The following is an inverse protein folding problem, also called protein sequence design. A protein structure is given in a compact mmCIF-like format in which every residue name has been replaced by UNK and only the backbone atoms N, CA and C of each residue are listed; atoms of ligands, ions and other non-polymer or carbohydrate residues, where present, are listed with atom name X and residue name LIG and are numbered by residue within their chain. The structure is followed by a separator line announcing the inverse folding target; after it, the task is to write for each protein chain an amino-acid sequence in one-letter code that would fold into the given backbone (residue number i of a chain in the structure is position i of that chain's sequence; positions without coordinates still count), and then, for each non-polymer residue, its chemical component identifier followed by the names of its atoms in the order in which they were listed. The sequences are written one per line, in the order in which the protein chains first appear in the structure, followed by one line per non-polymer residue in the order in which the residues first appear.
data_IF_942082102513
#
_entry.id   IF_942082102513
#
_cell.length_a   1.000
_cell.length_b   1.000
_cell.length_c   1.000
_cell.angle_alpha   90.00
_cell.angle_beta   90.00
_cell.angle_gamma   90.00
#
_symmetry.space_group_name_H-M   'P 1'
#
loop_
_entity.id
_entity.type
_entity.pdbx_description
1 polymer ?
#
# COMPACT_ATOMS: atom_id res chain seq x y z
N UNK A 1 6.19 -23.71 -18.49
CA UNK A 1 5.30 -22.98 -19.15
C UNK A 1 4.63 -22.13 -17.37
N UNK A 2 5.15 -21.50 -17.42
CA UNK A 2 4.47 -20.06 -16.26
C UNK A 2 3.08 -20.11 -16.67
N UNK A 3 1.68 -20.23 -16.32
CA UNK A 3 0.26 -19.94 -16.42
C UNK A 3 0.42 -18.75 -15.56
N UNK A 4 0.11 -17.60 -16.32
CA UNK A 4 -0.10 -16.17 -16.42
C UNK A 4 -1.13 -16.08 -15.55
N UNK A 5 -1.38 -16.57 -14.49
CA UNK A 5 -3.07 -15.87 -13.79
C UNK A 5 -3.21 -14.52 -13.84
N UNK A 6 -4.08 -14.30 -14.93
CA UNK A 6 -4.41 -12.49 -15.47
C UNK A 6 -5.49 -12.41 -14.20
N UNK A 7 -5.34 -12.76 -13.06
CA UNK A 7 -6.51 -11.95 -11.72
C UNK A 7 -6.46 -10.47 -12.14
N UNK A 8 -7.65 -10.29 -12.56
CA UNK A 8 -7.76 -9.17 -12.24
C UNK A 8 -8.41 -8.37 -10.72
N UNK A 9 -7.97 -7.64 -10.68
CA UNK A 9 -8.26 -7.06 -9.36
C UNK A 9 -9.63 -7.16 -9.26
N UNK A 10 -10.14 -7.22 -7.72
CA UNK A 10 -11.20 -7.50 -7.31
C UNK A 10 -12.01 -6.08 -8.07
N UNK A 11 -13.16 -6.06 -8.23
CA UNK A 11 -14.12 -5.36 -9.48
C UNK A 11 -15.83 -4.86 -8.01
N UNK A 12 -15.67 -3.43 -7.98
CA UNK A 12 -16.94 -2.92 -7.40
C UNK A 12 -18.37 -3.68 -7.58
N UNK A 13 -19.06 -3.88 -6.67
CA UNK A 13 -20.18 -4.55 -6.79
C UNK A 13 -19.67 -6.39 -6.26
N UNK A 14 -18.12 -6.76 -6.33
CA UNK A 14 -18.04 -7.83 -5.39
C UNK A 14 -17.90 -8.17 -4.47
N UNK A 15 -18.42 -9.20 -3.64
CA UNK A 15 -17.91 -9.62 -1.75
C UNK A 15 -16.40 -9.36 -1.74
N UNK A 16 -15.80 -8.60 -1.14
CA UNK A 16 -14.32 -8.27 -0.90
C UNK A 16 -13.99 -10.07 -0.26
N UNK A 17 -12.68 -10.95 -0.83
CA UNK A 17 -12.25 -12.07 0.13
C UNK A 17 -12.15 -11.63 1.48
N UNK A 18 -12.10 -12.70 2.16
CA UNK A 18 -11.92 -12.74 3.46
C UNK A 18 -10.83 -13.14 3.63
N UNK A 19 -10.21 -12.91 4.70
CA UNK A 19 -8.85 -12.70 5.42
C UNK A 19 -8.51 -12.75 6.94
N UNK A 20 -7.50 -14.04 7.14
CA UNK A 20 -7.42 -13.75 8.67
C UNK A 20 -5.72 -13.40 8.45
N UNK A 21 -5.36 -12.16 9.31
CA UNK A 21 -3.66 -12.46 9.24
C UNK A 21 -3.30 -11.86 10.64
N UNK A 22 -2.01 -12.09 10.84
CA UNK A 22 -1.42 -11.62 12.05
C UNK A 22 -1.08 -10.05 12.41
N UNK A 23 -2.30 -9.44 13.81
CA UNK A 23 -2.09 -8.43 13.77
C UNK A 23 -0.34 -7.69 14.07
N UNK A 24 -0.34 -6.82 13.57
CA UNK A 24 1.43 -5.77 14.44
C UNK A 24 1.01 -4.94 15.43
N UNK A 25 -0.28 -4.37 15.55
CA UNK A 25 -1.00 -3.28 16.29
C UNK A 25 -1.07 -3.60 17.79
N UNK A 26 -1.43 -5.10 17.78
CA UNK A 26 -2.04 -5.96 19.25
C UNK A 26 -1.46 -7.62 18.54
N UNK A 27 -1.95 -7.79 20.07
CA UNK A 27 -1.76 -9.89 19.79
C UNK A 27 -2.49 -10.32 19.30
N UNK A 28 -2.51 -11.56 18.60
CA UNK A 28 -3.77 -12.08 17.77
C UNK A 28 -3.44 -11.99 16.51
N UNK A 29 -5.02 -11.59 16.18
CA UNK A 29 -5.43 -11.70 14.27
C UNK A 29 -6.13 -10.44 14.21
N UNK A 30 -6.02 -10.19 12.55
CA UNK A 30 -6.88 -9.09 12.14
C UNK A 30 -7.76 -9.80 10.88
N UNK A 31 -9.21 -9.91 11.15
CA UNK A 31 -9.99 -10.69 9.56
C UNK A 31 -11.05 -9.20 9.30
N UNK A 32 -11.05 -9.78 8.17
CA UNK A 32 -12.33 -8.98 7.52
C UNK A 32 -13.56 -8.67 8.37
N UNK A 33 -13.69 -9.84 8.91
CA UNK A 33 -15.28 -10.11 9.95
C UNK A 33 -15.06 -9.15 10.96
N UNK A 34 -14.44 -8.80 11.44
CA UNK A 34 -14.07 -7.79 12.66
C UNK A 34 -14.82 -6.41 12.08
N UNK A 35 -15.06 -6.15 10.80
CA UNK A 35 -15.60 -5.06 10.38
C UNK A 35 -17.09 -4.69 9.53
N UNK A 36 -17.52 -6.31 9.49
CA UNK A 36 -18.53 -6.76 9.45
C UNK A 36 -19.80 -6.20 9.24
N UNK A 37 -20.67 -5.85 9.41
CA UNK A 37 -22.23 -4.83 9.70
C UNK A 37 -22.04 -3.50 10.63
N UNK A 38 -20.48 -3.16 11.09
CA UNK A 38 -19.81 -2.05 11.87
C UNK A 38 -18.91 -1.08 11.22
N UNK A 39 -18.38 -1.18 10.96
CA UNK A 39 -17.85 0.03 9.93
C UNK A 39 -17.48 -0.67 8.00
N UNK A 40 -17.35 0.51 7.41
CA UNK A 40 -16.72 0.15 6.17
C UNK A 40 -15.20 0.23 6.43
N UNK A 41 -14.26 -0.63 5.28
CA UNK A 41 -12.96 -0.28 5.29
C UNK A 41 -12.28 -0.26 4.33
N UNK A 42 -11.31 0.95 4.56
CA UNK A 42 -10.53 0.99 3.14
C UNK A 42 -9.12 -0.46 3.30
N UNK A 43 -9.05 -1.13 3.06
CA UNK A 43 -7.93 -1.48 2.81
C UNK A 43 -6.89 -1.48 1.68
N UNK A 44 -5.04 -1.23 2.64
CA UNK A 44 -4.27 -0.83 1.65
C UNK A 44 -3.25 -1.94 1.62
N UNK A 45 -3.06 -2.50 0.52
CA UNK A 45 -2.13 -3.88 0.45
C UNK A 45 -1.18 -3.30 -0.09
N UNK A 46 0.29 -3.22 0.95
CA UNK A 46 1.43 -2.64 0.28
C UNK A 46 2.36 -3.85 0.03
N UNK A 47 3.39 -3.47 -0.40
CA UNK A 47 5.24 -3.70 -0.46
C UNK A 47 5.28 -3.69 1.76
N UNK A 48 6.65 -4.03 1.58
CA UNK A 48 7.20 -4.46 2.92
C UNK A 48 8.06 -2.66 3.54
N UNK A 49 8.00 -2.43 4.60
CA UNK A 49 8.32 -1.09 5.25
C UNK A 49 9.74 -1.06 4.42
N UNK A 50 10.66 -2.05 3.89
CA UNK A 50 12.21 -1.80 3.13
C UNK A 50 11.75 -0.93 2.25
N UNK A 51 10.75 -0.80 1.14
CA UNK A 51 9.89 0.31 0.23
C UNK A 51 10.07 1.30 0.36
N UNK A 52 11.14 2.38 0.11
CA UNK A 52 10.43 3.67 0.55
C UNK A 52 9.15 4.25 0.04
N UNK A 53 8.89 3.89 -1.23
CA UNK A 53 7.51 4.42 -1.83
C UNK A 53 6.38 3.81 -1.09
N UNK A 54 6.17 2.89 -0.20
CA UNK A 54 5.16 2.09 0.81
C UNK A 54 5.57 3.01 2.22
N UNK A 55 6.47 3.58 2.45
CA UNK A 55 6.91 4.51 3.85
C UNK A 55 6.25 5.64 3.45
N UNK A 56 6.31 6.40 2.67
CA UNK A 56 5.62 7.08 2.14
C UNK A 56 3.83 7.40 2.04
N UNK A 57 3.42 6.42 1.23
CA UNK A 57 1.93 5.71 1.17
C UNK A 57 1.78 5.48 2.83
N UNK A 58 2.45 4.86 3.25
CA UNK A 58 1.86 4.45 5.32
C UNK A 58 1.42 5.85 5.65
N UNK A 59 2.98 6.73 5.64
CA UNK A 59 2.10 8.52 6.21
C UNK A 59 1.12 8.86 5.40
N UNK A 60 0.82 9.11 4.43
CA UNK A 60 -0.14 9.65 3.47
C UNK A 60 -1.58 8.65 4.31
N UNK A 61 -1.68 7.60 4.14
CA UNK A 61 -2.79 6.83 4.86
C UNK A 61 -2.98 6.89 6.26
N UNK A 62 -1.91 7.41 6.86
CA UNK A 62 -2.38 7.40 8.16
C UNK A 62 -3.03 8.82 8.57
N UNK A 63 -2.32 9.85 7.71
CA UNK A 63 -2.49 11.11 8.12
C UNK A 63 -4.68 10.90 7.08
N UNK A 64 -4.87 10.73 6.43
CA UNK A 64 -6.02 10.38 5.93
C UNK A 64 -6.91 9.71 6.67
N UNK A 65 -6.97 8.17 7.29
CA UNK A 65 -7.05 7.48 8.36
C UNK A 65 -8.30 8.19 9.32
N UNK A 66 -7.56 9.33 9.98
CA UNK A 66 -7.96 10.12 10.85
C UNK A 66 -8.69 10.53 10.35
N UNK A 67 -8.96 11.40 9.42
CA UNK A 67 -10.35 12.17 8.41
C UNK A 67 -11.93 10.97 8.44
N UNK A 68 -11.37 9.79 7.62
CA UNK A 68 -11.96 8.92 7.18
C UNK A 68 -12.84 7.91 8.42
N UNK A 69 -12.21 7.96 9.63
CA UNK A 69 -12.79 7.04 10.80
C UNK A 69 -14.20 8.15 11.33
N UNK A 70 -14.05 9.65 11.06
CA UNK A 70 -14.96 10.62 11.95
C UNK A 70 -16.12 9.68 10.62
N UNK A 71 -15.98 9.44 9.64
CA UNK A 71 -17.34 9.15 8.68
C UNK A 71 -17.14 8.10 8.87
N UNK A 72 -17.08 7.01 10.01
CA UNK A 72 -17.49 5.69 9.98
C UNK A 72 -16.26 4.18 9.48
N UNK A 73 -15.35 5.17 8.37
CA UNK A 73 -14.82 3.87 8.14
C UNK A 73 -13.50 3.98 8.31
N UNK A 74 -13.16 2.65 8.96
CA UNK A 74 -11.79 2.29 9.50
C UNK A 74 -10.41 2.11 8.20
N UNK A 75 -9.15 1.98 8.82
CA UNK A 75 -8.73 2.06 7.57
C UNK A 75 -7.69 0.69 8.46
N UNK A 76 -7.16 -0.12 7.10
CA UNK A 76 -6.38 -1.68 7.82
C UNK A 76 -5.14 -1.50 6.44
N UNK A 77 -3.89 -1.40 6.71
CA UNK A 77 -2.29 -2.08 5.72
C UNK A 77 -2.45 -3.37 6.37
N UNK A 78 -2.35 -3.83 4.95
CA UNK A 78 -1.15 -5.12 4.91
C UNK A 78 0.23 -5.38 4.49
N UNK A 79 0.83 -5.50 4.88
CA UNK A 79 2.27 -5.30 4.73
C UNK A 79 2.64 -6.70 4.46
N UNK A 80 3.63 -6.49 3.32
CA UNK A 80 4.84 -7.99 3.15
C UNK A 80 6.05 -8.49 4.48
N UNK A 81 6.07 -7.61 5.14
CA UNK A 81 6.59 -7.23 6.08
C UNK A 81 6.55 -8.53 7.29
N UNK A 82 7.60 -8.84 7.81
CA UNK A 82 7.57 -9.95 8.95
C UNK A 82 7.00 -8.99 9.81
N UNK A 83 6.44 -10.34 10.98
CA UNK A 83 5.53 -9.79 11.99
C UNK A 83 6.68 -8.69 12.87
N UNK A 84 7.87 -9.11 13.28
CA UNK A 84 8.64 -8.73 14.45
C UNK A 84 9.31 -7.70 13.83
N UNK A 85 9.70 -7.74 12.63
CA UNK A 85 10.19 -6.79 11.84
C UNK A 85 9.35 -5.52 11.75
N UNK A 86 7.76 -5.45 11.24
CA UNK A 86 6.73 -4.69 11.20
C UNK A 86 6.44 -4.03 12.71
N UNK A 87 6.59 -4.67 13.86
CA UNK A 87 6.84 -4.35 14.71
C UNK A 87 7.71 -3.27 15.38
N UNK A 88 9.05 -3.88 15.09
CA UNK A 88 10.05 -2.88 15.42
C UNK A 88 9.88 -1.45 14.55
N UNK A 89 9.49 -1.46 13.57
CA UNK A 89 9.10 -0.61 12.22
C UNK A 89 7.86 0.73 13.36
N UNK A 90 6.84 -0.19 13.40
CA UNK A 90 5.81 0.78 14.25
C UNK A 90 5.72 0.92 15.25
N UNK A 91 7.33 0.58 16.01
CA UNK A 91 6.86 1.03 17.55
C UNK A 91 7.88 2.56 17.49
N UNK A 92 8.73 2.56 16.52
CA UNK A 92 9.68 4.33 15.87
C UNK A 92 8.45 5.32 15.25
N UNK A 93 7.68 4.44 14.58
CA UNK A 93 6.45 5.12 13.22
C UNK A 93 5.39 5.16 13.85
N UNK A 94 4.99 5.21 14.57
CA UNK A 94 3.31 4.49 14.69
C UNK A 94 2.75 5.94 14.65
N UNK A 95 1.79 4.41 14.01
CA UNK A 95 -0.36 5.11 13.24
C UNK A 95 -0.82 4.65 14.23
N UNK A 96 -2.08 5.22 13.79
CA UNK A 96 -3.70 4.78 14.71
C UNK A 96 -4.32 4.11 13.59
N UNK A 97 -3.57 3.55 12.65
CA UNK A 97 -4.33 2.34 11.41
C UNK A 97 -3.63 0.84 12.10
N UNK A 98 -4.79 -0.21 11.98
CA UNK A 98 -4.48 -1.45 12.09
C UNK A 98 -3.55 -1.77 10.98
N UNK A 99 -2.93 -3.07 11.48
CA UNK A 99 -1.84 -3.26 10.59
C UNK A 99 -1.65 -4.47 10.34
N UNK A 100 -1.95 -5.52 9.36
CA UNK A 100 -1.34 -6.78 9.72
C UNK A 100 -0.12 -7.29 8.92
N UNK A 101 0.18 -8.28 9.34
CA UNK A 101 1.68 -9.17 8.53
C UNK A 101 1.16 -10.00 7.53
N UNK A 102 1.63 -9.79 6.09
CA UNK A 102 0.99 -11.04 5.14
C UNK A 102 2.69 -11.01 4.59
N UNK A 103 3.77 -11.83 4.59
CA UNK A 103 4.68 -12.08 4.21
C UNK A 103 4.48 -12.64 2.64
N UNK A 104 3.10 -14.11 2.90
CA UNK A 104 3.04 -14.70 1.84
C UNK A 104 2.19 -13.87 0.76
N UNK A 105 2.27 -12.71 0.85
CA UNK A 105 0.86 -11.88 -0.10
C UNK A 105 -0.10 -12.78 -0.52
N UNK A 106 -0.98 -13.50 0.47
CA UNK A 106 -1.88 -14.31 0.26
C UNK A 106 -3.06 -13.20 0.02
N UNK A 107 -3.17 -12.21 0.70
CA UNK A 107 -4.21 -11.26 0.60
C UNK A 107 -4.11 -10.64 -0.30
N UNK A 108 -2.99 -10.06 -1.23
CA UNK A 108 -2.75 -9.35 -2.44
C UNK A 108 -3.05 -10.31 -3.36
N UNK A 109 -2.85 -11.70 -3.70
CA UNK A 109 -3.39 -12.99 -4.33
C UNK A 109 -4.85 -12.65 -4.63
N UNK A 110 -5.53 -12.94 -3.24
CA UNK A 110 -6.79 -13.01 -3.47
C UNK A 110 -7.30 -11.95 -3.99
N UNK A 111 -6.97 -10.76 -3.69
CA UNK A 111 -8.03 -9.68 -4.37
C UNK A 111 -7.57 -9.01 -5.56
N UNK A 112 -6.82 -10.30 -6.55
CA UNK A 112 -5.43 -9.80 -7.26
C UNK A 112 -4.69 -8.86 -7.92
N UNK A 113 -4.51 -7.93 -6.73
CA UNK A 113 -3.31 -7.14 -6.73
C UNK A 113 -2.62 -7.49 -7.89
N UNK A 114 -1.56 -6.56 -9.05
CA UNK A 114 -1.26 -6.95 -10.02
C UNK A 114 0.73 -7.19 -9.64
N UNK A 115 1.70 -7.77 -9.97
CA UNK A 115 2.71 -7.57 -10.31
C UNK A 115 3.31 -6.65 -11.26
N UNK A 116 4.41 -5.94 -11.58
CA UNK A 116 4.60 -5.16 -12.44
C UNK A 116 4.97 -6.36 -13.42
N UNK A 117 5.11 -5.71 -14.47
CA UNK A 117 6.06 -6.96 -15.36
C UNK A 117 6.98 -5.62 -16.18
N UNK A 118 8.75 -6.34 -15.81
CA UNK A 118 9.23 -5.49 -16.71
C UNK A 118 9.77 -5.99 -17.98
N UNK A 119 9.64 -5.71 -18.55
CA UNK A 119 9.95 -6.20 -20.21
C UNK A 119 11.65 -5.47 -19.99
N UNK A 120 12.33 -6.06 -20.67
CA UNK A 120 13.80 -5.85 -21.10
C UNK A 120 13.70 -4.22 -21.53
N UNK A 121 14.59 -3.50 -21.14
CA UNK A 121 14.86 -1.98 -21.69
C UNK A 121 14.03 -1.01 -20.67
N UNK A 122 12.83 -1.41 -19.80
CA UNK A 122 12.37 0.10 -18.87
C UNK A 122 13.67 -0.25 -17.76
N UNK A 123 14.72 1.41 -18.07
CA UNK A 123 16.11 1.20 -16.54
C UNK A 123 15.24 2.85 -16.45
N UNK A 124 14.39 3.39 -16.63
CA UNK A 124 14.66 4.75 -16.65
C UNK A 124 12.75 4.98 -15.49
N UNK A 125 13.19 5.62 -14.04
CA UNK A 125 12.22 5.27 -14.03
C UNK A 125 11.52 7.42 -13.58
N UNK A 126 10.37 7.13 -13.70
CA UNK A 126 10.13 9.00 -13.88
C UNK A 126 10.85 9.91 -13.47
N UNK A 127 11.37 10.79 -13.88
CA UNK A 127 11.73 11.66 -13.53
C UNK A 127 11.14 12.48 -12.47
N UNK A 128 9.80 12.27 -13.01
CA UNK A 128 8.60 13.23 -12.07
C UNK A 128 7.53 12.29 -11.73
N UNK A 129 7.66 12.45 -10.42
CA UNK A 129 6.32 11.94 -9.88
C UNK A 129 5.84 13.93 -9.84
N UNK A 130 4.31 13.70 -10.17
CA UNK A 130 3.83 14.97 -10.29
C UNK A 130 3.57 15.63 -9.09
N UNK A 131 4.25 16.49 -8.54
CA UNK A 131 3.68 16.78 -7.22
C UNK A 131 2.10 16.80 -6.98
N UNK A 132 1.75 17.88 -7.75
CA UNK A 132 0.42 17.71 -7.45
C UNK A 132 -0.72 16.75 -7.75
N UNK A 133 -0.25 15.29 -7.59
CA UNK A 133 -0.87 14.23 -7.79
C UNK A 133 -0.77 13.56 -6.09
N UNK A 134 0.52 14.27 -5.35
CA UNK A 134 0.47 13.89 -4.23
C UNK A 134 0.03 15.20 -3.09
N UNK A 135 -0.76 14.46 -2.33
CA UNK A 135 -1.15 15.61 -1.53
C UNK A 135 -0.58 15.27 -0.30
N UNK A 136 0.70 15.44 -0.15
CA UNK A 136 2.01 15.08 0.96
C UNK A 136 1.80 16.11 2.10
N UNK A 137 1.24 15.64 2.72
CA UNK A 137 0.57 16.36 4.26
C UNK A 137 2.18 16.19 4.80
N UNK A 138 3.28 15.54 4.71
CA UNK A 138 4.17 15.65 5.26
C UNK A 138 5.16 17.04 4.92
N UNK A 139 5.52 18.12 5.54
CA UNK A 139 5.79 19.48 4.96
C UNK A 139 7.22 19.06 4.78
N UNK A 140 8.25 18.19 4.89
CA UNK A 140 9.54 18.10 4.12
C UNK A 140 9.45 17.74 2.73
N UNK A 141 8.58 17.59 2.07
CA UNK A 141 8.66 17.15 0.63
C UNK A 141 9.89 16.34 0.45
N UNK A 142 10.64 15.68 1.16
CA UNK A 142 11.96 15.03 0.67
C UNK A 142 12.14 14.22 -0.46
N UNK A 143 11.06 13.64 -0.77
CA UNK A 143 10.98 12.70 -1.80
C UNK A 143 10.71 12.77 -3.25
N UNK A 144 10.21 14.30 -3.15
CA UNK A 144 9.66 15.21 -4.70
C UNK A 144 11.18 15.30 -5.09
N UNK A 145 12.41 15.40 -5.09
CA UNK A 145 13.68 15.36 -4.91
C UNK A 145 14.24 14.54 -5.78
N UNK A 146 13.78 13.13 -6.40
CA UNK A 146 14.43 12.18 -7.37
C UNK A 146 14.97 12.34 -8.80
N UNK A 147 14.70 13.89 -8.70
CA UNK A 147 15.44 14.13 -10.48
C UNK A 147 16.64 13.65 -10.61
N UNK A 148 17.83 13.54 -9.89
CA UNK A 148 18.95 12.65 -10.35
C UNK A 148 18.96 11.31 -10.08
N UNK A 149 17.85 10.76 -9.98
CA UNK A 149 17.78 8.95 -10.16
C UNK A 149 17.90 8.87 -11.49
N UNK A 150 18.65 7.96 -12.33
CA UNK A 150 18.39 7.33 -13.66
C UNK A 150 17.87 5.99 -13.34
N UNK A 151 17.77 5.22 -12.19
CA UNK A 151 16.95 4.16 -12.38
C UNK A 151 16.09 4.29 -11.32
N UNK A 152 15.60 2.89 -11.44
CA UNK A 152 14.59 2.68 -9.67
C UNK A 152 15.46 2.62 -8.66
N UNK A 153 16.83 1.14 -9.16
CA UNK A 153 17.73 1.54 -8.14
C UNK A 153 17.62 2.46 -7.42
N UNK A 154 18.69 3.41 -8.00
CA UNK A 154 18.89 4.77 -7.83
C UNK A 154 17.99 5.51 -7.25
N UNK A 155 16.41 5.50 -7.42
CA UNK A 155 15.53 6.38 -6.42
C UNK A 155 15.54 5.83 -5.67
N UNK A 156 15.41 4.13 -5.40
CA UNK A 156 15.56 3.20 -3.57
C UNK A 156 16.81 3.77 -2.61
N UNK A 157 17.85 4.05 -3.78
CA UNK A 157 19.17 4.26 -3.05
C UNK A 157 18.88 5.80 -2.27
N UNK A 158 18.72 6.50 -3.04
CA UNK A 158 18.43 8.15 -3.45
C UNK A 158 17.26 8.59 -1.51
N UNK A 159 16.34 7.78 -1.92
CA UNK A 159 15.19 7.66 -0.18
C UNK A 159 15.36 7.57 0.64
N UNK A 160 16.48 5.93 0.33
CA UNK A 160 16.54 5.49 1.71
C UNK A 160 17.85 6.24 2.62
N UNK A 161 18.79 6.91 1.57
CA UNK A 161 19.40 7.68 2.25
C UNK A 161 18.84 8.94 2.75
N UNK A 162 17.72 9.62 2.56
CA UNK A 162 17.05 10.86 2.53
C UNK A 162 16.29 10.73 3.93
N UNK A 163 15.53 9.03 4.14
CA UNK A 163 14.87 8.78 5.47
C UNK A 163 16.21 8.40 6.39
N UNK A 164 17.01 7.97 6.18
CA UNK A 164 18.13 7.76 7.47
C UNK A 164 17.63 5.93 7.72
N UNK A 165 17.36 5.62 6.36
CA UNK A 165 17.20 4.02 6.29
C UNK A 165 17.59 3.22 6.34
N UNK A 166 17.97 2.55 7.11
CA UNK A 166 19.06 1.06 7.27
C UNK A 166 18.73 -0.25 6.56
N UNK A 167 18.88 -0.86 5.42
CA UNK A 167 18.22 -2.13 5.53
C UNK A 167 18.48 -3.31 6.10
N UNK A 168 17.74 -4.16 6.48
CA UNK A 168 17.89 -5.37 7.31
C UNK A 168 18.56 -5.80 6.07
N UNK A 169 19.09 -7.75 6.34
CA UNK A 169 19.54 -8.88 5.65
C UNK A 169 18.04 -9.37 4.96
N UNK A 170 17.14 -9.41 6.35
CA UNK A 170 15.81 -9.88 6.11
C UNK A 170 14.98 -9.27 4.93
N UNK A 171 15.33 -8.05 4.97
CA UNK A 171 14.71 -7.13 3.91
C UNK A 171 15.28 -6.86 3.07
N UNK A 172 16.29 -6.91 2.78
CA UNK A 172 17.16 -7.45 1.38
C UNK A 172 15.98 -9.04 0.94
N UNK A 173 16.08 -9.74 1.49
CA UNK A 173 15.27 -11.02 0.86
C UNK A 173 13.78 -10.47 0.46
N UNK A 174 13.00 -10.09 1.64
CA UNK A 174 11.59 -9.20 1.56
C UNK A 174 12.06 -8.82 0.09
N UNK A 175 12.55 -7.80 -0.45
CA UNK A 175 12.50 -7.25 -1.22
C UNK A 175 13.01 -8.05 -2.48
N UNK A 176 13.78 -8.99 -2.55
CA UNK A 176 13.87 -9.78 -3.91
C UNK A 176 12.77 -10.62 -4.35
N UNK A 177 11.72 -11.22 -3.69
CA UNK A 177 10.76 -11.57 -3.79
C UNK A 177 9.38 -10.45 -4.04
N UNK A 178 9.04 -9.73 -3.62
CA UNK A 178 8.14 -8.45 -3.76
C UNK A 178 8.49 -7.61 -4.39
N UNK A 179 9.90 -6.78 -4.92
CA UNK A 179 10.24 -5.74 -5.69
C UNK A 179 8.98 -5.33 -6.54
N UNK A 180 8.51 -5.86 -7.38
CA UNK A 180 8.18 -5.82 -8.60
C UNK A 180 6.05 -6.15 -8.00
N UNK A 181 5.91 -6.79 -6.91
CA UNK A 181 4.10 -6.39 -6.44
C UNK A 181 4.18 -5.16 -6.07
N UNK A 182 3.12 -4.94 -7.04
CA UNK A 182 1.93 -3.35 -7.22
C UNK A 182 1.42 -3.32 -5.75
N UNK A 183 0.68 -2.03 -5.01
CA UNK A 183 0.20 -1.70 -4.34
C UNK A 183 -0.99 -1.47 -4.84
N UNK A 184 -2.23 -2.01 -4.11
CA UNK A 184 -3.37 -2.11 -3.93
C UNK A 184 -4.19 -1.27 -2.63
N UNK A 185 -5.40 -0.43 -3.30
CA UNK A 185 -6.20 -0.12 -2.46
C UNK A 185 -7.70 -0.24 -2.69
N UNK A 186 -8.15 -0.37 -1.83
CA UNK A 186 -10.28 -1.28 -1.83
C UNK A 186 -10.94 -0.84 -0.86
N UNK A 187 -11.80 -0.26 -1.01
CA UNK A 187 -12.73 0.45 0.08
C UNK A 187 -14.15 -0.75 0.00
N UNK A 188 -14.25 -1.13 0.84
CA UNK A 188 -15.50 -1.73 1.07
C UNK A 188 -16.29 -1.58 2.17
N UNK A 189 -17.91 -1.71 1.99
CA UNK A 189 -18.36 -1.27 2.80
C UNK A 189 -19.16 -2.05 3.82
N UNK A 190 -19.91 -2.03 4.62
CA UNK A 190 -20.52 -2.45 5.80
C UNK A 190 -21.12 -3.96 5.64
N UNK A 191 -21.71 -4.13 4.41
CA UNK A 191 -21.99 -5.48 4.11
C UNK A 191 -20.99 -6.38 2.73
N UNK A 192 -19.68 -5.96 3.49
CA UNK A 192 -18.42 -6.36 2.62
C UNK A 192 -18.35 -6.70 0.90
N UNK A 193 -18.69 -6.04 0.33
CA UNK A 193 -19.07 -5.78 -0.89
C UNK A 193 -18.18 -4.78 -1.49
N UNK A 194 -16.79 -4.60 -2.08
CA UNK A 194 -16.14 -3.49 -3.18
C UNK A 194 -16.88 -2.50 -3.53
N UNK A 195 -16.37 -2.02 -3.01
CA UNK A 195 -17.15 -0.13 -3.93
C UNK A 195 -16.35 0.57 -4.47
N UNK A 196 -14.99 0.44 -4.03
CA UNK A 196 -13.92 0.82 -5.26
C UNK A 196 -12.66 0.50 -4.83
N UNK A 197 -11.54 0.24 -5.80
CA UNK A 197 -10.57 -0.32 -6.06
C UNK A 197 -9.17 0.89 -6.49
N UNK A 198 -8.25 0.67 -6.21
CA UNK A 198 -7.46 1.31 -6.83
C UNK A 198 -5.69 0.71 -7.00
N UNK A 199 -5.13 0.96 -7.81
CA UNK A 199 -3.66 -0.05 -7.97
C UNK A 199 -2.63 1.44 -8.34
N UNK A 200 -1.46 0.82 -7.63
CA UNK A 200 0.10 1.54 -8.26
C UNK A 200 0.12 1.21 -9.22
N UNK A 201 0.68 1.95 -10.13
CA UNK A 201 1.36 2.20 -12.05
C UNK A 201 0.30 2.07 -12.72
N UNK A 202 -0.98 2.64 -12.52
CA UNK A 202 -2.16 2.74 -13.51
C UNK A 202 -1.96 3.31 -14.66
N UNK A 203 -0.59 4.42 -14.83
CA UNK A 203 -0.32 5.23 -15.90
C UNK A 203 0.64 4.33 -16.77
N UNK A 204 0.74 3.01 -16.12
CA UNK A 204 1.86 2.04 -16.81
C UNK A 204 3.14 1.98 -15.51
N UNK A 205 4.73 1.35 -16.07
CA UNK A 205 5.54 1.56 -15.33
C UNK A 205 6.11 2.90 -14.64
N UNK A 206 5.94 3.76 -15.55
CA UNK A 206 6.49 4.87 -15.44
C UNK A 206 5.66 5.99 -13.89
N UNK A 207 4.73 5.09 -13.60
CA UNK A 207 3.74 5.69 -12.48
C UNK A 207 3.62 4.39 -11.64
N UNK A 208 5.17 4.28 -11.39
CA UNK A 208 5.01 3.30 -10.13
C UNK A 208 5.52 4.00 -9.04
N UNK A 209 4.84 3.63 -7.91
CA UNK A 209 5.03 4.18 -6.65
C UNK A 209 3.65 5.40 -6.18
N UNK A 210 3.28 5.05 -7.23
CA UNK A 210 2.12 6.16 -6.76
C UNK A 210 0.46 5.45 -6.65
N UNK A 211 0.18 5.53 -5.33
CA UNK A 211 -1.31 5.38 -5.54
C UNK A 211 -2.07 6.43 -5.54
N UNK A 212 -3.69 6.46 -5.42
CA UNK A 212 -4.87 7.06 -5.51
C UNK A 212 -4.15 8.11 -4.38
N UNK A 213 -4.65 9.73 -4.61
CA UNK A 213 -4.46 10.55 -3.72
C UNK A 213 -5.63 10.93 -2.70
N UNK A 214 -5.12 11.50 -2.06
CA UNK A 214 -5.94 11.62 -0.69
C UNK A 214 -7.53 12.09 -1.47
N UNK A 215 -7.76 12.88 -2.07
CA UNK A 215 -8.75 13.74 -2.60
C UNK A 215 -9.31 12.50 -3.68
N UNK A 216 -8.62 11.62 -4.17
CA UNK A 216 -9.34 10.36 -4.79
C UNK A 216 -10.39 9.58 -3.67
N UNK A 217 -9.01 9.35 -3.06
CA UNK A 217 -9.76 8.18 -1.87
C UNK A 217 -11.30 8.66 -0.97
N UNK A 218 -10.88 10.14 -0.94
CA UNK A 218 -11.85 10.75 -0.01
C UNK A 218 -13.45 10.61 -0.85
N UNK A 219 -13.14 11.02 -2.10
CA UNK A 219 -14.40 10.95 -3.34
C UNK A 219 -15.13 9.46 -3.25
N UNK A 220 -13.95 9.09 -3.26
CA UNK A 220 -14.91 7.44 -3.15
C UNK A 220 -15.45 6.89 -2.05
N UNK A 221 -14.86 7.70 -1.15
CA UNK A 221 -15.62 7.33 0.36
C UNK A 221 -17.22 8.34 0.75
N UNK A 222 -17.22 9.04 -0.36
CA UNK A 222 -18.59 10.10 -0.23
C UNK A 222 -19.63 9.01 -0.54
N UNK A 223 -19.39 8.19 -1.67
CA UNK A 223 -20.59 6.63 -1.84
C UNK A 223 -21.11 6.21 -0.73
N UNK A 224 -19.97 5.81 0.69
CA UNK A 224 -20.64 4.85 1.33
C UNK A 224 -21.26 5.95 2.77
N UNK A 225 -21.40 7.17 2.57
CA UNK A 225 -21.98 7.97 3.65
C UNK A 225 -23.39 7.95 3.28
N UNK A 226 -24.14 7.86 2.50
CA UNK A 226 -25.33 7.52 1.86
C UNK A 226 -26.37 6.79 2.77
#
# INVERSE_FOLDING_TARGET
MIESTDRVMVREGECAPSFSLPAVSREGIISLDEYGGKAALLIGMLRGVYCPFCRRQIAQLSDLAERIRLQGIETLLVITTPIDRARVYFKHYPTTMAIASDPEMTTHRAYGVPRAELTDGVTVWPKTLNPADVDVVHADHSWRDISEATSLADSVLLLDRKDGYQRSDTEQDEQEVTWNQLCGLVLIDKAGIVRWTNTEARGGITDFGNIASASEIISATHGLVA
#
